data_IF_753356294074
#
_entry.id   IF_753356294074
#
_cell.length_a   1.000
_cell.length_b   1.000
_cell.length_c   1.000
_cell.angle_alpha   90.00
_cell.angle_beta   90.00
_cell.angle_gamma   90.00
#
_symmetry.space_group_name_H-M   'P 1'
#
loop_
_entity.id
_entity.type
_entity.pdbx_description
1 polymer ?
#
# COMPACT_ATOMS: atom_id res chain seq x y z
N UNK A 1 -18.31 10.31 -4.44
CA UNK A 1 -17.66 10.38 -3.02
C UNK A 1 -16.91 9.26 -2.35
N UNK A 2 -16.36 9.19 -1.93
CA UNK A 2 -15.85 7.85 -1.18
C UNK A 2 -15.61 8.57 0.21
N UNK A 3 -15.44 8.02 1.21
CA UNK A 3 -15.25 8.06 2.66
C UNK A 3 -14.45 7.25 3.46
N UNK A 4 -13.12 7.29 3.69
CA UNK A 4 -12.59 5.97 3.96
C UNK A 4 -11.85 6.69 5.36
N UNK A 5 -11.47 5.43 6.41
CA UNK A 5 -10.61 5.78 7.85
C UNK A 5 -9.32 4.76 7.58
N UNK A 6 -8.28 5.70 7.57
CA UNK A 6 -6.89 4.27 7.68
C UNK A 6 -5.81 4.77 8.93
N UNK A 7 -5.04 4.57 8.93
CA UNK A 7 -3.47 5.48 10.12
C UNK A 7 -2.17 5.34 8.83
N UNK A 8 -2.05 6.91 8.68
CA UNK A 8 -1.17 7.12 8.05
C UNK A 8 0.16 7.98 9.10
N UNK A 9 1.49 7.07 9.18
CA UNK A 9 2.35 7.12 10.08
C UNK A 9 2.18 6.96 11.39
N UNK A 10 1.59 5.95 11.87
CA UNK A 10 0.56 6.35 12.63
C UNK A 10 -0.39 6.77 13.49
N UNK A 11 -0.80 7.88 12.71
CA UNK A 11 -1.79 8.86 13.05
C UNK A 11 -2.83 7.96 12.07
N UNK A 12 -4.27 8.01 12.91
CA UNK A 12 -5.40 7.84 12.38
C UNK A 12 -6.05 8.88 11.43
N UNK A 13 -6.28 9.16 10.31
CA UNK A 13 -6.73 9.57 9.18
C UNK A 13 -8.42 9.53 8.67
N UNK A 14 -9.12 10.44 8.85
CA UNK A 14 -10.47 10.28 7.54
C UNK A 14 -10.40 11.12 6.57
N UNK A 15 -10.70 10.49 5.74
CA UNK A 15 -10.64 11.25 3.65
C UNK A 15 -12.18 11.02 3.68
N UNK A 16 -12.49 12.33 3.11
CA UNK A 16 -13.99 12.35 3.14
C UNK A 16 -14.26 12.96 1.32
N UNK A 17 -15.23 12.90 0.92
CA UNK A 17 -15.13 13.73 -0.20
C UNK A 17 -14.42 13.69 -1.23
N UNK A 18 -13.66 12.40 -1.81
CA UNK A 18 -12.95 12.42 -2.76
C UNK A 18 -13.46 11.20 -3.83
N UNK A 19 -13.01 11.13 -5.35
CA UNK A 19 -13.48 10.66 -5.72
C UNK A 19 -12.94 8.93 -5.66
N UNK A 20 -13.29 8.20 -6.14
CA UNK A 20 -12.94 6.67 -6.33
C UNK A 20 -11.85 6.41 -6.64
N UNK A 21 -11.48 7.33 -7.87
CA UNK A 21 -10.01 6.66 -8.30
C UNK A 21 -9.38 7.89 -8.09
N UNK A 22 -9.06 8.63 -6.81
CA UNK A 22 -7.90 9.31 -6.51
C UNK A 22 -7.05 8.53 -5.69
N UNK A 23 -5.76 8.65 -6.28
CA UNK A 23 -4.42 7.86 -6.29
C UNK A 23 -4.12 7.93 -4.98
N UNK A 24 -3.49 7.49 -4.00
CA UNK A 24 -2.87 7.87 -2.64
C UNK A 24 -1.56 8.76 -2.98
N UNK A 25 -0.74 8.89 -3.74
CA UNK A 25 -0.49 9.05 -4.32
C UNK A 25 -0.09 10.89 -4.52
N UNK A 26 -1.40 11.25 -5.17
CA UNK A 26 -1.42 12.78 -5.56
C UNK A 26 -2.77 12.90 -4.36
N UNK A 27 -3.29 12.18 -3.25
CA UNK A 27 -3.63 12.65 -2.26
C UNK A 27 -2.55 12.74 -1.07
N UNK A 28 -1.23 12.15 -0.81
CA UNK A 28 -0.22 12.65 0.05
C UNK A 28 0.47 13.69 -0.55
N UNK A 29 0.45 13.97 -1.63
CA UNK A 29 1.33 15.39 -2.57
C UNK A 29 0.51 16.87 -2.39
N UNK A 30 -0.44 16.84 -2.34
CA UNK A 30 -1.52 17.97 -3.16
C UNK A 30 -2.54 18.40 -2.11
N UNK A 31 -2.96 16.94 -1.56
CA UNK A 31 -3.77 17.94 -0.35
C UNK A 31 -3.24 17.80 1.21
N UNK A 32 -2.19 16.57 1.44
CA UNK A 32 -1.51 16.24 2.53
C UNK A 32 -0.01 17.18 2.55
N UNK A 33 0.88 17.57 1.31
CA UNK A 33 1.96 18.42 1.56
C UNK A 33 2.90 17.51 2.14
N UNK A 34 2.65 15.82 2.15
CA UNK A 34 3.78 14.56 2.10
C UNK A 34 4.41 14.37 0.83
N UNK A 35 5.49 15.34 0.53
CA UNK A 35 6.13 15.27 -0.62
C UNK A 35 7.20 14.43 -1.12
N UNK A 36 7.56 13.68 0.53
CA UNK A 36 8.83 12.39 0.26
C UNK A 36 8.43 11.35 -0.77
N UNK A 37 7.06 11.05 -0.32
CA UNK A 37 6.41 10.17 -1.79
C UNK A 37 6.58 11.00 -2.83
N UNK A 38 7.79 10.04 -4.11
CA UNK A 38 7.38 11.33 -5.33
C UNK A 38 6.54 10.60 -6.45
N UNK A 39 6.19 10.76 -7.14
CA UNK A 39 5.82 10.63 -8.84
C UNK A 39 6.99 10.51 -9.58
N UNK A 40 7.23 9.45 -10.37
CA UNK A 40 8.23 9.49 -11.29
C UNK A 40 7.80 9.16 -12.65
N UNK A 41 7.12 7.72 -12.41
CA UNK A 41 6.49 7.20 -14.13
C UNK A 41 5.36 6.86 -14.07
N UNK A 42 4.66 7.52 -12.63
CA UNK A 42 3.07 7.28 -12.74
C UNK A 42 2.10 5.85 -13.57
N UNK A 43 3.08 4.92 -13.11
CA UNK A 43 2.63 3.32 -13.71
C UNK A 43 3.26 1.96 -13.10
N UNK A 44 3.27 2.39 -11.76
CA UNK A 44 3.93 1.31 -10.65
C UNK A 44 5.57 0.73 -11.67
N UNK A 45 5.71 1.03 -12.12
CA UNK A 45 7.40 0.53 -13.15
C UNK A 45 8.50 0.81 -12.12
N UNK A 46 8.42 2.15 -11.37
CA UNK A 46 9.92 3.05 -11.22
C UNK A 46 10.26 2.79 -9.50
N UNK A 47 8.87 2.61 -8.74
CA UNK A 47 9.05 2.62 -7.36
C UNK A 47 9.60 3.72 -6.40
N UNK A 48 9.54 4.74 -7.57
CA UNK A 48 9.44 6.21 -6.61
C UNK A 48 8.73 6.73 -5.53
N UNK A 49 7.48 5.95 -5.37
CA UNK A 49 6.26 6.11 -4.85
C UNK A 49 5.71 5.06 -3.86
N UNK A 50 6.78 4.53 -3.71
CA UNK A 50 6.85 3.53 -2.72
C UNK A 50 6.54 3.43 -1.60
N UNK A 51 4.89 3.29 -0.98
CA UNK A 51 4.68 3.50 0.56
C UNK A 51 4.71 1.82 0.81
N UNK A 52 4.72 1.85 2.20
CA UNK A 52 4.39 0.77 3.42
C UNK A 52 3.21 0.85 3.53
N UNK A 53 2.22 -0.73 3.39
CA UNK A 53 0.79 -0.45 3.61
C UNK A 53 0.84 -2.21 4.42
N UNK A 54 0.41 -1.50 5.70
CA UNK A 54 -0.16 -3.21 6.55
C UNK A 54 -1.28 -3.48 6.60
N UNK A 55 -1.79 -4.77 6.81
CA UNK A 55 -3.35 -5.13 6.97
C UNK A 55 -2.68 -6.59 7.75
N UNK A 56 -4.12 -6.96 8.01
CA UNK A 56 -3.87 -8.79 8.78
C UNK A 56 -3.28 -9.33 8.22
N UNK A 57 -2.56 -9.07 6.78
CA UNK A 57 -1.62 -10.18 6.10
C UNK A 57 0.14 -9.66 6.49
N UNK A 58 0.00 -8.74 6.82
CA UNK A 58 1.76 -8.15 7.53
C UNK A 58 1.62 -6.34 6.33
N UNK A 59 3.22 -6.42 6.41
CA UNK A 59 3.35 -5.33 5.95
C UNK A 59 4.29 -5.15 4.51
N UNK A 60 3.36 -4.93 3.20
CA UNK A 60 3.73 -4.80 1.82
C UNK A 60 4.40 -3.32 1.24
N UNK A 61 5.30 -3.41 0.29
CA UNK A 61 5.98 -2.07 -0.21
C UNK A 61 5.20 -2.27 -1.32
N UNK A 62 4.51 -0.97 -1.81
CA UNK A 62 2.99 -1.25 -2.69
C UNK A 62 3.38 0.52 -3.02
N UNK A 63 3.11 0.55 -4.54
CA UNK A 63 3.30 1.77 -5.09
C UNK A 63 2.20 2.80 -5.36
N UNK A 64 2.39 3.46 -4.49
CA UNK A 64 1.18 4.80 -4.32
C UNK A 64 0.03 5.55 -5.42
N UNK A 65 0.75 5.69 -6.40
CA UNK A 65 0.56 6.00 -7.82
C UNK A 65 -0.50 5.18 -8.47
N UNK A 66 -0.56 4.04 -8.07
CA UNK A 66 -1.54 3.24 -9.30
C UNK A 66 -2.54 2.53 -7.75
N UNK A 67 -2.60 3.15 -6.60
CA UNK A 67 -3.35 2.59 -5.37
C UNK A 67 -4.25 3.32 -5.02
N UNK A 68 -5.44 3.41 -5.06
CA UNK A 68 -6.39 4.58 -4.99
C UNK A 68 -6.92 4.18 -3.22
N UNK A 69 -7.92 5.49 -2.82
CA UNK A 69 -8.00 5.39 -1.69
C UNK A 69 -9.11 4.92 -0.59
N UNK A 70 -9.99 4.19 -1.43
CA UNK A 70 -11.04 3.11 -0.92
C UNK A 70 -10.62 1.97 -0.95
N UNK A 71 -9.14 1.64 -1.24
CA UNK A 71 -8.39 0.21 -1.10
C UNK A 71 -7.52 -0.24 0.57
N UNK A 72 -7.16 1.63 1.24
CA UNK A 72 -6.91 1.69 2.26
C UNK A 72 -7.46 1.69 2.97
N UNK A 73 -8.83 1.55 3.22
CA UNK A 73 -9.54 1.68 4.09
C UNK A 73 -9.61 0.61 5.24
N UNK A 74 -8.99 0.65 6.63
CA UNK A 74 -8.58 0.19 7.33
C UNK A 74 -7.52 -0.74 7.34
N UNK A 75 -6.38 0.14 6.32
CA UNK A 75 -5.13 -0.21 6.69
C UNK A 75 -4.03 0.88 7.40
N UNK A 76 -2.78 0.41 7.34
CA UNK A 76 -1.87 0.94 7.82
C UNK A 76 -1.08 1.73 6.93
N UNK A 77 -1.04 2.91 6.79
CA UNK A 77 0.45 3.46 5.38
C UNK A 77 1.64 3.94 5.71
N UNK A 78 2.70 3.67 5.80
CA UNK A 78 3.69 4.37 6.47
C UNK A 78 4.48 4.66 5.01
N UNK A 79 5.22 6.27 4.71
CA UNK A 79 5.62 7.19 4.04
C UNK A 79 6.66 7.00 4.08
N UNK A 80 7.97 7.72 3.45
CA UNK A 80 9.50 8.05 4.27
C UNK A 80 9.61 8.63 4.98
N UNK A 81 8.69 9.54 5.42
CA UNK A 81 8.32 10.32 6.65
C UNK A 81 8.17 9.39 7.81
N UNK A 82 7.25 8.38 7.61
CA UNK A 82 7.08 7.81 8.54
C UNK A 82 8.44 6.95 9.41
N UNK A 83 9.14 6.79 7.98
CA UNK A 83 10.04 5.64 8.57
C UNK A 83 11.08 6.07 9.29
N UNK A 84 11.41 7.54 9.30
CA UNK A 84 12.27 8.11 10.75
C UNK A 84 11.35 7.99 12.00
N UNK A 85 11.48 8.37 12.98
CA UNK A 85 11.06 7.99 14.01
C UNK A 85 10.16 9.76 15.24
N UNK A 86 9.95 9.74 15.47
CA UNK A 86 9.21 10.87 16.29
C UNK A 86 10.09 12.02 16.49
N UNK A 87 11.46 11.46 17.38
CA UNK A 87 12.08 12.31 17.35
C UNK A 87 13.10 12.85 16.58
N UNK A 88 13.20 12.42 15.17
CA UNK A 88 14.25 12.48 14.25
C UNK A 88 15.07 11.54 13.84
N UNK A 89 15.05 10.12 14.82
CA UNK A 89 15.65 9.54 14.62
C UNK A 89 15.77 8.64 13.71
N UNK A 90 16.62 8.59 12.55
CA UNK A 90 16.85 7.89 11.82
C UNK A 90 16.17 5.88 11.70
N UNK A 91 16.14 5.75 10.83
CA UNK A 91 15.79 4.49 10.32
C UNK A 91 17.11 3.45 10.61
N UNK A 92 17.35 2.22 10.77
CA UNK A 92 18.85 1.90 10.17
C UNK A 92 19.01 2.12 8.89
N UNK A 93 17.42 1.79 8.10
CA UNK A 93 18.09 1.61 6.18
C UNK A 93 18.06 3.24 5.84
N UNK A 94 17.90 4.22 6.42
CA UNK A 94 18.20 5.34 6.14
C UNK A 94 19.53 5.75 6.17
N UNK A 95 20.08 5.62 7.47
CA UNK A 95 21.64 5.66 8.07
C UNK A 95 22.28 4.77 6.90
N UNK A 96 22.38 3.71 7.00
CA UNK A 96 22.95 2.88 6.50
C UNK A 96 23.07 3.36 4.54
N UNK A 97 21.85 3.97 4.04
CA UNK A 97 22.00 4.82 2.75
C UNK A 97 22.74 6.01 2.68
N UNK A 98 22.80 6.68 3.75
CA UNK A 98 24.21 7.73 3.73
C UNK A 98 25.42 7.31 4.22
N UNK A 99 25.85 6.13 4.56
CA UNK A 99 27.05 6.23 5.18
C UNK A 99 27.88 4.71 3.93
N UNK A 100 27.07 4.82 3.50
CA UNK A 100 27.51 3.42 1.83
C UNK A 100 27.18 4.36 0.60
N UNK A 101 26.57 5.63 0.83
CA UNK A 101 26.34 6.72 -0.79
C UNK A 101 25.60 5.58 -1.41
N UNK A 102 24.41 5.42 -1.18
CA UNK A 102 22.99 4.81 -1.37
C UNK A 102 22.44 5.68 -2.09
N UNK A 103 22.47 7.33 -2.66
CA UNK A 103 21.87 8.56 -2.84
C UNK A 103 22.90 9.29 -3.49
N UNK A 104 22.50 9.35 -4.77
CA UNK A 104 23.16 10.91 -5.21
C UNK A 104 22.10 12.34 -5.69
N UNK A 105 20.99 11.70 -6.70
CA UNK A 105 19.99 12.39 -6.73
C UNK A 105 18.93 12.96 -5.90
N UNK A 106 19.12 11.70 -5.18
CA UNK A 106 17.57 11.67 -4.04
C UNK A 106 16.43 11.52 -4.51
N UNK A 107 16.03 11.52 -5.79
CA UNK A 107 15.03 11.41 -6.23
C UNK A 107 14.04 9.76 -5.91
N UNK A 108 14.93 8.62 -6.54
CA UNK A 108 14.68 7.26 -6.13
C UNK A 108 14.41 6.93 -4.76
N UNK A 109 15.29 7.61 -4.12
CA UNK A 109 15.41 7.35 -2.39
C UNK A 109 14.86 7.09 -1.46
N UNK A 110 13.48 8.06 -1.70
CA UNK A 110 12.48 7.54 -0.96
C UNK A 110 12.07 5.92 -0.94
N UNK A 111 11.62 5.76 -1.87
CA UNK A 111 11.17 4.52 -2.68
C UNK A 111 12.20 3.24 -2.07
N UNK A 112 13.19 3.50 -2.29
CA UNK A 112 14.30 2.29 -1.86
C UNK A 112 14.05 2.45 -0.37
N UNK A 113 14.52 3.47 0.40
CA UNK A 113 13.86 3.61 1.85
C UNK A 113 12.49 2.86 2.35
N UNK A 114 12.02 2.71 1.57
CA UNK A 114 10.46 2.15 2.26
C UNK A 114 10.31 0.75 1.74
N UNK A 115 10.70 0.25 0.70
CA UNK A 115 11.40 -0.71 0.19
C UNK A 115 12.46 -1.59 1.48
N UNK A 116 13.16 -1.17 1.60
CA UNK A 116 14.14 -1.46 2.25
C UNK A 116 13.58 -1.79 4.00
N UNK A 117 12.52 -1.29 4.50
CA UNK A 117 12.49 -0.66 5.39
C UNK A 117 11.33 -2.05 5.69
N UNK A 118 10.66 -2.53 4.36
CA UNK A 118 9.59 -3.86 4.95
C UNK A 118 10.58 -5.00 5.08
N UNK A 119 11.31 -4.90 3.55
CA UNK A 119 12.27 -6.18 3.98
C UNK A 119 12.75 -6.31 5.09
N UNK A 120 13.57 -5.33 5.79
CA UNK A 120 14.06 -5.42 6.96
C UNK A 120 12.83 -5.53 8.17
N UNK A 121 11.96 -5.17 8.47
CA UNK A 121 11.01 -5.31 9.35
C UNK A 121 10.82 -6.83 9.23
N UNK A 122 10.88 -7.63 8.25
CA UNK A 122 10.55 -8.73 7.64
C UNK A 122 11.57 -9.52 7.58
N UNK A 123 12.72 -9.33 8.29
CA UNK A 123 14.25 -9.57 8.27
C UNK A 123 14.81 -10.59 6.99
N UNK A 124 13.98 -9.85 6.00
CA UNK A 124 14.27 -10.23 4.48
C UNK A 124 16.01 -9.93 4.13
N UNK A 125 16.51 -10.84 3.47
CA UNK A 125 18.03 -10.67 3.12
C UNK A 125 18.37 -10.89 1.23
N UNK A 126 17.19 -11.25 0.98
CA UNK A 126 16.78 -11.48 -0.41
C UNK A 126 17.07 -10.19 -1.06
N UNK A 127 17.95 -8.89 -1.07
CA UNK A 127 17.63 -7.50 -1.24
C UNK A 127 17.68 -7.31 -3.40
N UNK A 128 18.01 -8.20 -3.65
CA UNK A 128 17.88 -8.14 -5.35
C UNK A 128 16.40 -7.98 -5.60
N UNK A 129 15.62 -8.85 -4.85
CA UNK A 129 14.22 -9.40 -5.18
C UNK A 129 13.32 -8.49 -4.39
N UNK A 130 13.79 -7.96 -3.18
CA UNK A 130 13.21 -6.73 -2.03
C UNK A 130 13.53 -5.66 -2.77
N UNK A 131 14.29 -5.06 -4.06
CA UNK A 131 14.24 -4.09 -4.75
C UNK A 131 14.22 -4.21 -6.19
N UNK A 132 13.48 -5.39 -6.79
CA UNK A 132 13.41 -5.34 -8.18
C UNK A 132 12.80 -4.03 -8.43
N UNK A 133 11.69 -3.82 -7.71
CA UNK A 133 10.48 -2.44 -8.12
C UNK A 133 10.59 -1.63 -8.05
N UNK A 134 12.13 -1.04 -7.97
CA UNK A 134 12.96 0.45 -7.39
C UNK A 134 13.84 0.69 -8.53
N UNK A 135 13.48 1.62 -9.72
CA UNK A 135 14.69 2.23 -10.49
C UNK A 135 15.86 3.28 -9.89
N UNK A 136 17.10 2.91 -9.51
CA UNK A 136 17.60 4.54 -10.13
C UNK A 136 18.78 4.53 -11.33
N UNK A 137 18.64 6.00 -11.86
CA UNK A 137 19.45 6.23 -13.18
C UNK A 137 20.92 6.85 -12.22
N UNK A 138 21.25 6.51 -11.56
CA UNK A 138 22.61 7.45 -10.97
C UNK A 138 23.31 6.17 -9.97
N UNK A 139 23.41 5.60 -8.99
CA UNK A 139 24.33 4.72 -8.47
C UNK A 139 24.40 3.80 -8.87
N UNK A 140 23.51 3.27 -9.71
CA UNK A 140 24.44 1.98 -9.93
C UNK A 140 24.47 0.68 -9.39
N UNK A 141 23.17 0.45 -7.89
CA UNK A 141 22.55 -0.16 -7.54
C UNK A 141 23.58 -0.75 -6.09
N UNK A 142 24.73 -0.88 -6.63
CA UNK A 142 25.66 -1.48 -5.81
C UNK A 142 25.70 -0.65 -4.33
N UNK A 143 25.72 0.49 -4.77
CA UNK A 143 25.84 1.02 -2.85
C UNK A 143 24.24 0.77 -2.37
N UNK A 144 23.46 1.01 -2.85
CA UNK A 144 22.34 0.77 -2.26
C UNK A 144 21.87 -1.09 -1.86
N UNK A 145 22.28 -1.52 -2.71
CA UNK A 145 22.71 -3.09 -1.88
C UNK A 145 23.62 -3.57 -0.98
N UNK A 146 24.33 -2.55 -0.63
CA UNK A 146 25.90 -2.46 0.23
C UNK A 146 24.69 -1.96 2.00
N UNK A 147 23.88 -1.11 1.49
CA UNK A 147 22.98 -0.32 2.59
C UNK A 147 22.14 -1.21 3.04
N UNK A 148 21.74 -2.13 2.10
CA UNK A 148 20.45 -2.99 2.56
C UNK A 148 20.88 -4.08 3.22
N UNK A 149 22.42 -4.59 3.03
CA UNK A 149 22.87 -5.20 3.56
C UNK A 149 23.47 -5.21 5.05
N UNK A 150 23.74 -4.00 5.00
CA UNK A 150 24.54 -3.39 6.25
C UNK A 150 23.08 -3.05 7.34
N UNK A 151 22.19 -2.97 6.95
CA UNK A 151 21.10 -2.50 7.79
C UNK A 151 20.79 -4.31 8.36
N UNK A 152 20.60 -5.38 7.84
CA UNK A 152 19.90 -6.31 8.75
C UNK A 152 20.14 -6.51 9.76
N UNK A 153 21.47 -6.39 10.06
CA UNK A 153 21.68 -6.61 11.78
C UNK A 153 21.22 -6.11 12.83
N UNK A 154 20.73 -5.35 12.35
CA UNK A 154 20.30 -3.93 13.19
C UNK A 154 18.73 -4.36 13.86
N UNK A 155 18.76 -3.66 14.95
CA UNK A 155 17.04 -4.17 15.19
C UNK A 155 16.55 -2.93 14.57
N UNK A 156 14.93 -3.84 14.25
CA UNK A 156 13.61 -3.18 13.70
C UNK A 156 13.39 -2.10 14.86
N UNK A 157 13.23 -0.61 14.79
CA UNK A 157 12.79 0.16 15.31
C UNK A 157 11.48 0.00 15.85
N UNK A 158 10.70 0.52 17.35
CA UNK A 158 9.76 0.21 17.96
C UNK A 158 8.68 1.22 17.12
N UNK A 159 9.28 2.23 16.68
CA UNK A 159 7.98 2.85 15.75
C UNK A 159 7.60 2.53 14.46
N UNK A 160 7.99 1.35 14.08
CA UNK A 160 7.70 0.71 12.37
C UNK A 160 6.66 -0.23 13.10
N UNK A 161 6.68 -0.24 14.41
CA UNK A 161 5.25 -1.04 14.44
C UNK A 161 3.72 -0.28 14.13
N UNK A 162 2.92 -0.88 13.81
CA UNK A 162 1.74 -0.10 13.35
C UNK A 162 1.12 -0.82 14.72
N UNK A 163 0.47 0.21 14.92
CA UNK A 163 -1.21 -0.18 16.07
C UNK A 163 -1.37 -1.46 15.35
N UNK A 164 -1.55 -2.39 16.01
CA UNK A 164 -1.64 -4.15 15.83
C UNK A 164 -2.89 -3.93 15.25
N UNK A 165 -2.81 -4.62 13.85
CA UNK A 165 -3.93 -4.81 13.00
C UNK A 165 -5.35 -5.75 13.38
N UNK A 166 -5.73 -5.32 15.18
CA UNK A 166 -6.19 -5.33 15.70
C UNK A 166 -8.05 -4.52 15.31
N UNK A 167 -7.37 -4.02 14.14
CA UNK A 167 -8.83 -2.79 13.52
C UNK A 167 -9.27 -4.23 12.87
N UNK A 168 -10.40 -4.35 13.54
CA UNK A 168 -11.96 -4.39 13.39
C UNK A 168 -12.49 -3.89 12.20
N UNK A 169 -12.51 -4.08 11.07
CA UNK A 169 -14.02 -3.27 10.34
C UNK A 169 -14.92 -2.75 11.20
N UNK A 170 -14.78 -3.12 12.26
CA UNK A 170 -16.28 -3.18 13.14
C UNK A 170 -15.90 -1.63 13.81
N UNK A 171 -14.59 -1.74 14.31
CA UNK A 171 -14.23 -0.22 15.07
C UNK A 171 -13.85 1.14 14.32
N UNK A 172 -14.27 0.90 13.18
CA UNK A 172 -14.31 1.83 12.07
C UNK A 172 -15.27 2.52 11.57
N UNK A 173 -16.13 1.08 11.32
CA UNK A 173 -17.03 1.08 11.16
C UNK A 173 -18.68 1.79 12.25
N UNK A 174 -18.24 1.13 13.34
CA UNK A 174 -19.39 0.75 14.64
C UNK A 174 -18.99 2.43 15.00
N UNK A 175 -20.26 3.53 14.38
CA UNK A 175 -20.26 4.64 15.19
C UNK A 175 -21.55 4.56 16.45
N UNK A 176 -21.02 3.73 16.95
CA UNK A 176 -21.86 3.25 18.63
C UNK A 176 -20.71 2.99 19.30
N UNK A 177 -19.33 3.31 19.47
CA UNK A 177 -18.64 2.83 20.67
C UNK A 177 -17.81 4.24 21.23
N UNK A 178 -17.54 4.12 22.71
CA UNK A 178 -16.53 5.28 23.21
C UNK A 178 -14.92 4.78 22.80
N UNK A 179 -14.82 4.46 21.41
CA UNK A 179 -13.28 4.58 20.95
C UNK A 179 -12.76 5.21 20.22
N UNK A 180 -11.51 5.55 19.38
CA UNK A 180 -11.07 5.90 18.62
C UNK A 180 -11.33 5.76 17.27
N UNK A 181 -12.27 4.82 16.63
CA UNK A 181 -13.12 4.89 15.74
C UNK A 181 -14.79 5.35 15.86
N UNK A 182 -14.89 5.42 17.12
CA UNK A 182 -16.28 6.04 16.85
C UNK A 182 -16.79 7.38 15.77
N UNK A 183 -16.01 7.83 15.94
CA UNK A 183 -16.56 9.21 14.71
C UNK A 183 -15.86 8.83 12.95
N UNK A 184 -15.54 7.41 12.63
CA UNK A 184 -15.04 7.37 11.10
C UNK A 184 -16.17 7.21 10.59
N UNK A 185 -16.02 7.61 9.44
CA UNK A 185 -17.43 7.68 8.39
C UNK A 185 -17.48 6.43 7.20
N UNK A 186 -18.61 5.93 7.32
CA UNK A 186 -18.75 4.42 6.70
C UNK A 186 -18.34 4.42 4.85
N UNK A 187 -17.71 3.60 4.91
CA UNK A 187 -17.43 3.81 3.44
C UNK A 187 -18.34 3.73 2.50
N UNK A 188 -18.18 4.80 1.05
CA UNK A 188 -19.53 5.71 0.25
C UNK A 188 -19.01 5.10 -1.23
N UNK A 189 -18.11 3.84 -0.90
CA UNK A 189 -18.08 2.60 -2.52
C UNK A 189 -18.29 1.27 -2.30
N UNK A 190 -18.64 0.44 -3.69
CA UNK A 190 -19.38 -0.61 -3.37
C UNK A 190 -18.12 -1.67 -2.76
N UNK A 191 -18.24 -1.97 -2.10
CA UNK A 191 -17.05 -3.13 -2.33
C UNK A 191 -18.15 -4.30 -1.38
N UNK A 192 -18.29 -5.72 -2.36
CA UNK A 192 -18.33 -6.66 -1.52
C UNK A 192 -17.54 -7.99 -0.78
N UNK A 193 -18.63 -8.19 -0.05
CA UNK A 193 -18.37 -9.07 1.24
C UNK A 193 -17.95 -10.37 0.69
N UNK A 194 -18.42 -10.98 -0.18
CA UNK A 194 -18.68 -12.54 -0.77
C UNK A 194 -18.97 -12.64 -2.06
N UNK A 195 -18.65 -13.41 -3.12
CA UNK A 195 -19.06 -13.57 -4.49
C UNK A 195 -20.27 -13.71 -4.85
N UNK A 196 -21.18 -13.99 -4.28
CA UNK A 196 -22.97 -13.73 -4.32
C UNK A 196 -22.97 -12.41 -4.14
N UNK A 197 -23.02 -11.39 -3.44
CA UNK A 197 -22.48 -9.97 -3.33
C UNK A 197 -22.71 -9.32 -4.32
N UNK A 198 -21.27 -9.77 -4.71
CA UNK A 198 -20.74 -9.24 -6.17
C UNK A 198 -21.26 -9.60 -7.60
N UNK A 199 -21.67 -10.83 -7.71
CA UNK A 199 -22.90 -11.38 -8.60
C UNK A 199 -24.13 -10.89 -8.77
N UNK A 200 -25.23 -10.22 -7.51
CA UNK A 200 -26.09 -9.48 -7.63
C UNK A 200 -25.81 -8.22 -8.13
N UNK A 201 -24.66 -7.64 -7.59
CA UNK A 201 -24.87 -6.28 -7.76
C UNK A 201 -24.13 -6.00 -9.38
N UNK A 202 -23.63 -7.25 -9.86
CA UNK A 202 -22.85 -6.65 -11.59
C UNK A 202 -23.51 -7.28 -12.15
N UNK A 203 -25.14 -7.97 -12.41
CA UNK A 203 -25.95 -8.34 -13.10
C UNK A 203 -26.33 -6.77 -13.19
N UNK A 204 -26.71 -6.24 -11.94
CA UNK A 204 -27.74 -4.58 -12.42
C UNK A 204 -26.77 -3.75 -12.69
N UNK A 205 -25.40 -4.15 -13.00
CA UNK A 205 -24.09 -3.11 -13.17
C UNK A 205 -23.56 -3.64 -14.38
N UNK A 206 -23.83 -4.23 -15.13
CA UNK A 206 -23.05 -4.93 -16.02
C UNK A 206 -21.53 -4.30 -16.74
N UNK A 207 -21.99 -2.90 -16.74
CA UNK A 207 -20.65 -2.41 -17.30
C UNK A 207 -19.56 -1.77 -16.43
N UNK A 208 -19.67 -2.02 -15.02
CA UNK A 208 -19.27 -1.20 -13.31
C UNK A 208 -17.55 -2.30 -14.07
N UNK A 209 -16.71 -1.43 -13.55
CA UNK A 209 -15.18 -1.40 -13.56
C UNK A 209 -14.68 -2.34 -12.16
N UNK A 210 -14.76 -3.58 -12.33
CA UNK A 210 -13.88 -4.54 -11.25
C UNK A 210 -12.67 -4.02 -10.79
N UNK A 211 -11.91 -3.80 -10.12
CA UNK A 211 -11.19 -3.55 -9.04
C UNK A 211 -10.53 -4.00 -8.20
N UNK A 212 -9.38 -4.65 -8.27
CA UNK A 212 -8.78 -5.66 -7.12
C UNK A 212 -7.60 -5.31 -6.96
N UNK A 213 -6.24 -5.51 -7.33
CA UNK A 213 -5.19 -4.84 -7.31
C UNK A 213 -4.78 -3.28 -7.76
N UNK A 214 -5.46 -3.37 -9.07
CA UNK A 214 -5.55 -2.23 -10.03
C UNK A 214 -4.43 -1.60 -10.69
N UNK A 215 -3.43 -2.62 -10.49
CA UNK A 215 -2.34 -2.85 -11.50
C UNK A 215 -2.00 -2.28 -13.17
N UNK A 216 -3.18 -2.73 -13.24
CA UNK A 216 -3.60 -2.40 -14.58
C UNK A 216 -4.81 -1.26 -14.89
N UNK A 217 -5.92 -1.49 -14.07
CA UNK A 217 -7.07 -0.17 -14.24
C UNK A 217 -6.48 0.92 -13.92
N UNK A 218 -5.66 1.21 -12.72
CA UNK A 218 -4.65 2.33 -12.44
C UNK A 218 -4.44 3.52 -13.60
N UNK A 219 -3.02 2.14 -14.71
CA UNK A 219 -3.15 3.09 -15.94
C UNK A 219 -3.99 3.60 -16.97
N UNK A 220 -5.60 3.14 -16.83
CA UNK A 220 -6.59 3.94 -17.49
C UNK A 220 -6.63 4.80 -16.90
N UNK A 221 -6.78 5.19 -15.27
CA UNK A 221 -6.67 6.86 -14.35
C UNK A 221 -5.67 7.13 -14.84
N UNK A 222 -4.25 7.19 -14.96
CA UNK A 222 -3.36 7.80 -14.52
C UNK A 222 -2.69 8.29 -15.88
N UNK A 223 -2.37 7.53 -16.75
CA UNK A 223 -1.89 7.31 -18.54
C UNK A 223 -3.30 7.69 -18.85
N UNK A 224 -4.56 7.09 -19.48
CA UNK A 224 -5.57 7.65 -20.40
C UNK A 224 -6.60 8.35 -20.10
N UNK A 225 -6.17 8.83 -18.84
CA UNK A 225 -7.03 9.79 -17.84
C UNK A 225 -8.79 9.54 -18.20
N UNK A 226 -9.20 8.22 -18.13
CA UNK A 226 -10.55 7.73 -18.28
C UNK A 226 -11.24 7.72 -16.86
N UNK A 227 -12.49 8.31 -17.19
CA UNK A 227 -13.34 7.84 -15.97
C UNK A 227 -13.79 6.37 -16.10
N UNK A 228 -13.87 5.78 -14.83
CA UNK A 228 -14.51 4.49 -14.72
C UNK A 228 -15.77 4.24 -14.79
N UNK A 229 -16.27 5.16 -14.33
CA UNK A 229 -17.80 5.47 -14.31
C UNK A 229 -17.92 4.34 -12.95
N UNK A 230 -18.67 3.00 -13.30
CA UNK A 230 -19.43 2.54 -11.87
C UNK A 230 -18.37 1.94 -11.71
N UNK A 231 -17.72 1.60 -10.17
CA UNK A 231 -16.79 0.95 -9.84
C UNK A 231 -17.30 0.06 -8.84
N UNK A 232 -16.71 -1.29 -8.62
CA UNK A 232 -16.70 -2.21 -7.88
C UNK A 232 -14.78 -2.53 -6.98
N UNK A 233 -14.86 -2.60 -5.92
CA UNK A 233 -13.58 -3.08 -5.02
C UNK A 233 -13.58 -4.31 -4.60
N UNK A 234 -12.94 -5.20 -5.21
CA UNK A 234 -13.40 -6.70 -5.03
C UNK A 234 -12.16 -6.87 -3.34
N UNK A 235 -11.39 -6.26 -2.88
CA UNK A 235 -10.55 -6.73 -1.86
C UNK A 235 -10.71 -6.99 -0.88
N UNK A 236 -13.23 -7.06 -0.86
CA UNK A 236 -13.61 -7.55 0.40
C UNK A 236 -14.03 -9.11 0.39
N UNK A 237 -14.01 -9.72 -1.13
CA UNK A 237 -14.27 -10.74 -1.29
C UNK A 237 -12.99 -11.70 -0.83
N UNK A 238 -13.43 -12.42 0.23
CA UNK A 238 -12.74 -13.56 1.52
C UNK A 238 -12.53 -14.92 0.39
N UNK A 239 -14.07 -15.18 -0.29
CA UNK A 239 -14.22 -16.65 -0.95
C UNK A 239 -13.18 -16.61 -2.02
N UNK A 240 -13.19 -15.33 -2.59
CA UNK A 240 -12.31 -15.47 -3.76
C UNK A 240 -10.69 -15.52 -3.46
N UNK A 241 -9.94 -15.23 -2.04
CA UNK A 241 -8.70 -15.46 -2.00
C UNK A 241 -8.12 -16.51 -1.62
N UNK A 242 -8.70 -18.03 -1.96
CA UNK A 242 -8.37 -19.12 -1.37
C UNK A 242 -7.73 -19.77 -2.27
N UNK A 243 -6.60 -20.52 -2.06
CA UNK A 243 -5.79 -21.70 -2.76
C UNK A 243 -6.24 -22.93 -2.07
N UNK A 244 -7.16 -23.55 -2.99
CA UNK A 244 -7.52 -25.13 -1.87
C UNK A 244 -6.62 -26.44 -2.95
N UNK A 245 -6.61 -27.33 -2.24
CA UNK A 245 -5.87 -28.31 -2.92
C UNK A 245 -7.09 -29.69 -2.96
N UNK A 246 -7.37 -30.35 -3.86
CA UNK A 246 -8.57 -31.51 -4.02
C UNK A 246 -8.30 -31.74 -5.58
N UNK A 247 -8.65 -33.59 -4.97
CA UNK A 247 -8.81 -33.94 -6.18
C UNK A 247 -7.49 -34.34 -7.07
N UNK A 248 -6.59 -34.33 -7.04
CA UNK A 248 -5.35 -34.04 -7.59
C UNK A 248 -5.17 -32.94 -8.50
N UNK A 249 -6.01 -31.54 -7.71
CA UNK A 249 -6.08 -30.43 -8.94
C UNK A 249 -6.21 -29.01 -7.33
N UNK A 250 -5.08 -27.85 -7.90
CA UNK A 250 -5.00 -27.05 -7.36
C UNK A 250 -6.51 -25.49 -7.90
N UNK A 251 -7.15 -25.09 -6.89
CA UNK A 251 -7.84 -24.13 -7.44
C UNK A 251 -7.65 -23.00 -6.76
N UNK A 252 -7.16 -22.18 -7.87
CA UNK A 252 -6.69 -20.67 -7.21
C UNK A 252 -7.88 -19.30 -7.46
N UNK A 253 -8.73 -19.36 -6.07
CA UNK A 253 -9.43 -18.17 -6.15
C UNK A 253 -9.05 -16.80 -7.62
N UNK A 254 -9.51 -16.08 -8.00
CA UNK A 254 -9.53 -15.13 -8.86
C UNK A 254 -8.80 -13.85 -7.75
N UNK A 255 -8.85 -13.45 -6.54
CA UNK A 255 -8.89 -12.76 -5.81
C UNK A 255 -7.38 -13.04 -5.14
N UNK A 256 -7.04 -14.35 -5.27
CA UNK A 256 -5.39 -14.47 -4.93
C UNK A 256 -4.71 -13.86 -5.77
N UNK A 257 -3.06 -12.97 -4.75
CA UNK A 257 -2.28 -11.83 -5.25
C UNK A 257 -1.35 -13.06 -5.93
N UNK A 258 -0.27 -12.57 -6.77
CA UNK A 258 0.19 -13.21 -7.51
C UNK A 258 1.85 -13.56 -6.50
N UNK A 259 1.55 -12.49 -5.21
CA UNK A 259 2.71 -12.80 -4.17
C UNK A 259 1.85 -13.69 -3.45
N UNK A 260 1.01 -14.29 -2.94
CA UNK A 260 0.32 -15.31 -2.74
C UNK A 260 0.67 -17.11 -2.99
N UNK A 261 1.02 -16.95 -4.79
CA UNK A 261 1.72 -17.98 -5.38
C UNK A 261 3.07 -18.48 -5.48
N UNK A 262 3.86 -17.39 -5.09
CA UNK A 262 5.44 -18.02 -4.79
C UNK A 262 5.81 -18.44 -3.57
#
# INVERSE_FOLDING_TARGET
MTNIAFYLNGAQVNVADHPPTRTLLDWLRLDRGLCGTKEGCNEGDCGACTVMVTDAHGSRALNACILFLPQLHGKAVRTVEGVTGPNGTLHPVQTAMIEHHGSQCGFCTPGFIVSMAVGHAQARTDHDDVLAGNLCRCTGYAPIIKAAKAAEAAPVPSWMQEPSAHFTLEKVSSGKGSGEGADSPLPSYFQPKDSDELAQWYLANPNATLIAGATDVGLWVTKDMRDLGTIAFLGGIKDLQQIEHGGGALHIGAGVTIAALR
#
